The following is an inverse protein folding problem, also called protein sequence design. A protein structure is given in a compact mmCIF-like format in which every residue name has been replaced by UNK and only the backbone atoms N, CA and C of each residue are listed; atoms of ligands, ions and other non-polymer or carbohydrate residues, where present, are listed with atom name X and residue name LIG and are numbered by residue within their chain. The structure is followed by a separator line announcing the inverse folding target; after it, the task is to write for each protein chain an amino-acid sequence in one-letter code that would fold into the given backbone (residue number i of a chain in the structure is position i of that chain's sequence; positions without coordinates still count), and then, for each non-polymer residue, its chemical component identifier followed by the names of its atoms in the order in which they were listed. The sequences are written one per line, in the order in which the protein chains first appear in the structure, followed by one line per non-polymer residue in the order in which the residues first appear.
data_IF_779826228311
#
_entry.id   IF_779826228311
#
_cell.length_a   1.000
_cell.length_b   1.000
_cell.length_c   1.000
_cell.angle_alpha   90.00
_cell.angle_beta   90.00
_cell.angle_gamma   90.00
#
_symmetry.space_group_name_H-M   'P 1'
#
loop_
_entity.id
_entity.type
_entity.pdbx_description
1 polymer ?
#
# COMPACT_ATOMS: atom_id res chain seq x y z
N UNK A 1 55.40 -2.27 -32.12
CA UNK A 1 56.43 -1.30 -32.22
C UNK A 1 56.21 -0.22 -31.39
N UNK A 2 56.55 0.51 -30.78
CA UNK A 2 56.37 1.45 -30.11
C UNK A 2 55.73 1.90 -29.29
N UNK A 3 55.93 2.12 -28.06
CA UNK A 3 56.72 3.24 -26.64
C UNK A 3 55.38 4.39 -26.41
N UNK A 4 55.14 4.35 -25.40
CA UNK A 4 55.41 4.73 -23.97
C UNK A 4 56.00 6.28 -24.07
N UNK A 5 54.86 6.82 -23.27
CA UNK A 5 55.35 8.19 -22.31
C UNK A 5 54.43 8.15 -21.38
N UNK A 6 54.69 8.56 -20.02
CA UNK A 6 54.76 8.66 -18.96
C UNK A 6 55.53 10.40 -18.51
N UNK A 7 54.48 10.58 -17.63
CA UNK A 7 55.33 11.89 -16.27
C UNK A 7 54.12 13.19 -16.49
N UNK A 8 53.86 13.99 -15.51
CA UNK A 8 54.30 14.23 -14.24
C UNK A 8 53.08 14.89 -13.19
N UNK A 9 52.77 14.89 -11.81
CA UNK A 9 52.85 15.19 -10.88
C UNK A 9 53.22 16.39 -10.40
N UNK A 10 52.61 17.33 -9.51
CA UNK A 10 52.85 18.32 -8.71
C UNK A 10 51.88 18.69 -8.24
N UNK A 11 51.88 18.39 -7.00
CA UNK A 11 51.34 18.86 -5.17
C UNK A 11 51.66 20.27 -4.68
N UNK A 12 50.61 21.09 -4.57
CA UNK A 12 51.14 21.86 -3.93
C UNK A 12 50.07 21.69 -2.49
N UNK A 13 50.38 21.83 -1.01
CA UNK A 13 50.24 21.76 0.02
C UNK A 13 49.95 23.58 1.12
N UNK A 14 48.95 22.62 1.83
CA UNK A 14 48.84 23.71 2.78
C UNK A 14 48.45 24.94 3.19
N UNK A 15 47.68 25.30 4.17
CA UNK A 15 47.70 26.13 5.18
C UNK A 15 46.58 25.84 6.89
N UNK A 16 47.21 25.57 7.60
CA UNK A 16 46.71 25.39 8.74
C UNK A 16 46.49 26.70 9.46
N UNK A 17 45.20 26.73 10.36
CA UNK A 17 44.99 27.79 11.52
C UNK A 17 44.16 27.51 12.44
N UNK A 18 44.82 26.61 13.26
CA UNK A 18 44.97 26.58 14.66
C UNK A 18 44.08 27.41 15.55
N UNK A 19 42.68 27.49 16.69
CA UNK A 19 43.02 28.10 17.57
C UNK A 19 42.15 27.81 18.76
N UNK A 20 43.07 27.32 19.80
CA UNK A 20 42.87 26.77 20.72
C UNK A 20 42.60 27.64 22.44
N UNK A 21 41.42 26.83 23.04
CA UNK A 21 41.56 27.74 24.57
C UNK A 21 40.63 26.87 25.16
N UNK A 22 41.17 25.78 25.97
CA UNK A 22 41.02 25.38 27.57
C UNK A 22 40.02 25.88 28.29
N UNK A 23 39.92 25.25 28.84
CA UNK A 23 39.90 25.14 30.26
C UNK A 23 38.64 24.40 30.83
N UNK A 24 38.47 23.00 31.74
CA UNK A 24 39.17 21.78 32.52
C UNK A 24 37.69 22.72 33.53
N UNK A 25 37.16 20.98 33.96
CA UNK A 25 36.48 21.00 35.07
C UNK A 25 35.92 19.10 34.92
N UNK A 26 36.89 19.00 36.34
CA UNK A 26 36.75 17.47 36.84
C UNK A 26 35.18 16.71 36.63
N UNK A 27 35.21 15.17 37.22
CA UNK A 27 34.71 14.27 37.99
C UNK A 27 33.68 13.11 37.23
N UNK A 28 34.62 12.36 37.26
CA UNK A 28 34.43 10.83 37.57
C UNK A 28 32.74 10.67 37.31
N UNK A 29 32.65 9.56 36.80
CA UNK A 29 33.07 8.07 36.84
C UNK A 29 31.53 7.03 36.00
N UNK A 30 32.00 5.98 35.78
CA UNK A 30 31.32 5.25 34.95
C UNK A 30 29.81 4.22 35.63
N UNK A 31 28.99 4.13 34.41
CA UNK A 31 28.25 2.58 34.10
C UNK A 31 27.67 2.88 33.25
N UNK A 32 28.18 1.79 32.53
CA UNK A 32 27.70 0.74 31.31
C UNK A 32 25.96 0.71 31.50
N UNK A 33 25.33 1.35 30.30
CA UNK A 33 23.82 0.78 29.80
C UNK A 33 23.73 1.00 28.62
N UNK A 34 23.69 -0.19 27.99
CA UNK A 34 23.03 -0.05 26.64
C UNK A 34 21.80 0.88 25.61
N UNK A 35 22.06 1.86 25.15
CA UNK A 35 20.95 2.71 24.47
C UNK A 35 20.77 1.98 23.46
N UNK A 36 19.71 1.37 23.12
CA UNK A 36 19.40 1.38 21.39
C UNK A 36 19.22 2.71 21.20
N UNK A 37 19.13 2.51 19.49
CA UNK A 37 19.49 4.07 19.02
C UNK A 37 17.88 4.02 18.39
N UNK A 38 17.03 4.91 19.20
CA UNK A 38 15.96 5.06 18.04
C UNK A 38 16.36 6.05 17.34
N UNK A 39 16.05 6.06 15.90
CA UNK A 39 16.00 6.48 14.51
C UNK A 39 15.23 7.38 14.91
N UNK A 40 15.07 9.07 15.76
CA UNK A 40 13.91 10.25 15.14
C UNK A 40 14.79 10.94 13.97
N UNK A 41 14.40 10.66 12.85
CA UNK A 41 14.53 11.91 12.10
C UNK A 41 13.68 13.21 12.16
N UNK A 42 14.33 14.03 12.92
CA UNK A 42 13.69 15.40 13.07
C UNK A 42 13.92 16.14 11.58
N UNK A 43 12.90 16.76 11.12
CA UNK A 43 12.54 17.94 10.05
C UNK A 43 13.12 19.01 11.02
N UNK A 44 13.63 20.10 10.19
CA UNK A 44 14.00 21.10 11.06
C UNK A 44 12.91 22.30 11.47
N UNK A 45 13.34 22.54 13.30
CA UNK A 45 12.12 23.32 13.72
C UNK A 45 11.42 24.27 13.45
N UNK A 46 10.12 24.30 12.43
CA UNK A 46 9.46 25.46 12.69
C UNK A 46 8.74 25.42 14.23
N UNK A 47 8.50 27.13 14.17
CA UNK A 47 7.45 27.50 15.37
C UNK A 47 6.04 26.74 15.48
N UNK A 48 5.65 26.16 16.43
CA UNK A 48 4.41 25.50 16.59
C UNK A 48 2.70 25.63 15.86
N UNK A 49 2.85 27.37 15.81
CA UNK A 49 1.87 27.69 14.87
C UNK A 49 1.93 27.96 13.34
N UNK A 50 2.87 27.77 13.07
CA UNK A 50 3.89 27.26 11.56
C UNK A 50 3.28 26.12 11.10
N UNK A 51 2.50 24.90 11.53
CA UNK A 51 3.24 23.66 11.61
C UNK A 51 1.68 22.67 11.87
N UNK A 52 1.28 21.95 11.03
CA UNK A 52 0.29 20.48 11.32
C UNK A 52 0.82 19.40 11.27
N UNK A 53 0.61 18.53 12.72
CA UNK A 53 0.94 17.40 12.84
C UNK A 53 0.40 16.56 12.39
N UNK A 54 0.72 14.95 11.15
CA UNK A 54 0.08 14.21 10.64
C UNK A 54 0.41 12.53 11.39
N UNK A 55 -0.11 11.53 11.22
CA UNK A 55 0.59 10.42 11.84
C UNK A 55 1.07 9.55 10.53
N UNK A 56 1.99 8.44 10.50
CA UNK A 56 2.29 7.79 9.18
C UNK A 56 2.44 6.32 9.91
N UNK A 57 1.24 5.43 10.13
CA UNK A 57 1.31 4.18 10.43
C UNK A 57 1.36 2.95 9.74
N UNK A 58 2.47 2.50 10.26
CA UNK A 58 3.13 1.70 8.51
C UNK A 58 3.47 -0.04 9.49
N UNK A 59 3.66 -0.92 9.00
CA UNK A 59 4.65 -2.18 9.14
C UNK A 59 6.11 -1.58 8.11
N UNK A 60 6.81 -1.44 9.00
CA UNK A 60 8.32 -1.11 9.23
C UNK A 60 9.31 -2.30 9.26
N UNK A 61 8.56 -3.06 10.17
CA UNK A 61 8.90 -4.15 10.86
C UNK A 61 8.26 -5.60 10.40
N UNK A 62 8.42 -6.87 10.48
CA UNK A 62 8.11 -7.69 10.32
C UNK A 62 7.24 -8.21 8.86
N UNK A 63 6.32 -8.87 8.47
CA UNK A 63 6.20 -9.84 7.31
C UNK A 63 5.76 -8.76 6.30
N UNK A 64 5.17 -8.01 6.82
CA UNK A 64 4.26 -6.93 5.75
C UNK A 64 5.27 -5.51 5.27
N UNK A 65 6.54 -5.75 6.06
CA UNK A 65 7.39 -4.62 6.01
C UNK A 65 7.73 -4.72 4.32
N UNK A 66 7.53 -5.61 3.41
CA UNK A 66 8.24 -5.76 2.07
C UNK A 66 7.25 -4.68 1.19
N UNK A 67 5.87 -4.65 1.78
CA UNK A 67 4.86 -4.35 1.17
C UNK A 67 4.88 -2.23 1.33
N UNK A 68 4.64 -2.03 3.22
CA UNK A 68 4.01 -1.55 3.49
C UNK A 68 5.68 0.04 3.47
N UNK A 69 6.62 -0.63 3.49
CA UNK A 69 7.65 0.82 3.56
C UNK A 69 7.47 1.30 2.07
N UNK A 70 6.94 1.09 0.90
CA UNK A 70 6.68 2.19 -0.20
C UNK A 70 5.88 2.93 -0.06
N UNK A 71 4.57 2.42 0.40
CA UNK A 71 3.44 3.39 1.18
C UNK A 71 3.35 4.44 1.53
N UNK A 72 4.66 4.08 2.67
CA UNK A 72 5.54 5.37 3.38
C UNK A 72 5.52 6.15 2.83
N UNK A 73 6.75 5.83 1.94
CA UNK A 73 7.73 6.31 1.37
C UNK A 73 7.07 7.75 0.56
N UNK A 74 5.70 6.89 -0.24
CA UNK A 74 5.25 7.97 -1.45
C UNK A 74 4.34 9.08 -0.16
N UNK A 75 3.39 8.64 0.52
CA UNK A 75 3.30 9.80 1.67
C UNK A 75 4.32 10.56 1.75
N UNK A 76 5.16 10.29 2.61
CA UNK A 76 6.56 10.78 2.77
C UNK A 76 6.88 12.21 1.38
N UNK A 77 7.01 11.40 0.06
CA UNK A 77 6.78 12.25 -0.96
C UNK A 77 5.88 13.33 -1.02
N UNK A 78 4.82 12.92 -1.10
CA UNK A 78 3.54 13.40 -1.64
C UNK A 78 3.49 15.11 -0.30
N UNK A 79 3.90 14.67 1.05
CA UNK A 79 4.47 15.68 2.25
C UNK A 79 4.92 16.49 1.68
N UNK A 80 6.46 16.21 1.43
CA UNK A 80 7.42 17.14 1.10
C UNK A 80 7.27 18.11 0.04
N UNK A 81 6.73 17.46 -0.84
CA UNK A 81 5.73 18.22 -2.70
C UNK A 81 4.75 18.92 -2.24
N UNK A 82 4.05 19.29 -0.82
CA UNK A 82 2.83 20.24 -0.51
C UNK A 82 3.72 20.60 0.14
N UNK A 83 4.99 20.77 0.91
CA UNK A 83 5.77 21.19 2.17
C UNK A 83 6.05 22.74 1.48
N UNK A 84 7.05 22.14 0.27
CA UNK A 84 7.52 22.82 -0.79
C UNK A 84 6.56 24.05 -2.07
N UNK A 85 5.63 23.55 -1.55
CA UNK A 85 4.48 24.57 -2.39
C UNK A 85 3.43 25.29 -1.56
N UNK A 86 4.09 24.82 -0.20
CA UNK A 86 3.27 26.49 0.70
C UNK A 86 2.93 25.40 1.81
N UNK A 87 2.68 24.08 1.73
CA UNK A 87 1.97 23.44 2.73
C UNK A 87 0.01 23.62 2.77
N UNK A 88 -0.12 23.17 3.59
CA UNK A 88 -1.62 23.05 3.86
C UNK A 88 -2.23 24.34 4.92
N UNK A 89 -2.98 25.36 4.29
CA UNK A 89 -3.11 26.71 5.21
C UNK A 89 -2.77 27.20 5.51
N UNK A 90 -1.18 28.17 4.59
CA UNK A 90 -0.46 28.14 5.17
C UNK A 90 0.65 27.17 6.26
N UNK A 91 0.10 26.64 6.61
CA UNK A 91 0.99 25.58 7.61
C UNK A 91 2.01 24.25 6.90
N UNK A 92 3.10 24.22 7.64
CA UNK A 92 3.92 23.13 6.96
C UNK A 92 3.31 21.78 7.57
N UNK A 93 3.35 20.36 6.66
CA UNK A 93 3.07 19.20 7.16
C UNK A 93 4.69 18.99 7.54
N UNK A 94 4.11 18.58 9.13
CA UNK A 94 5.02 17.51 10.16
C UNK A 94 4.39 16.09 10.39
N UNK A 95 5.36 15.18 10.49
CA UNK A 95 4.95 13.54 11.07
C UNK A 95 5.73 13.16 11.91
N UNK A 96 4.65 12.27 12.68
CA UNK A 96 5.49 11.28 13.87
C UNK A 96 4.86 9.80 12.92
N UNK A 97 5.70 9.22 12.81
CA UNK A 97 6.05 7.80 12.40
C UNK A 97 6.04 6.85 13.47
N UNK A 98 4.91 5.90 13.33
CA UNK A 98 4.91 4.88 14.31
C UNK A 98 4.94 3.54 13.51
N UNK A 99 5.75 2.02 14.09
CA UNK A 99 6.05 1.42 13.44
C UNK A 99 4.72 -0.20 13.79
N UNK A 100 4.31 -0.16 13.11
CA UNK A 100 2.80 -1.23 13.33
C UNK A 100 3.55 -2.65 13.47
N UNK A 101 4.95 -3.34 13.18
CA UNK A 101 5.27 -4.20 13.24
C UNK A 101 4.56 -5.67 12.90
N UNK A 102 3.46 -5.23 11.81
CA UNK A 102 2.53 -6.66 11.11
C UNK A 102 2.05 -7.51 11.99
N UNK A 103 1.82 -6.38 13.15
CA UNK A 103 0.49 -6.59 14.59
C UNK A 103 -0.48 -5.83 14.48
N UNK A 104 -1.66 -6.46 14.41
CA UNK A 104 -3.23 -5.75 14.53
C UNK A 104 -3.20 -4.71 15.98
N UNK A 105 -2.63 -5.93 17.47
CA UNK A 105 -2.57 -4.97 18.40
C UNK A 105 -1.88 -4.15 18.49
N UNK A 106 -0.41 -4.44 18.03
CA UNK A 106 0.72 -2.82 17.76
C UNK A 106 -0.15 -1.79 17.27
N UNK A 107 -0.47 -1.78 15.82
CA UNK A 107 -1.40 -0.69 15.24
C UNK A 107 -1.95 -0.12 16.12
N UNK A 108 -2.98 -0.94 17.04
CA UNK A 108 -4.13 0.02 17.72
C UNK A 108 -3.73 0.62 19.19
N UNK A 109 -2.46 0.17 19.52
CA UNK A 109 -1.59 1.09 20.61
C UNK A 109 -1.10 1.88 20.03
N UNK A 110 -0.58 2.35 18.43
CA UNK A 110 0.41 3.14 17.62
C UNK A 110 -0.44 4.37 17.46
N UNK A 111 -2.21 3.87 16.80
CA UNK A 111 -2.97 5.04 16.88
C UNK A 111 -3.68 5.60 17.99
N UNK A 112 -3.48 5.04 19.01
CA UNK A 112 -3.67 5.81 20.09
C UNK A 112 -2.77 6.67 20.64
N UNK A 113 -1.77 6.24 20.80
CA UNK A 113 -0.38 7.43 20.85
C UNK A 113 -0.51 8.35 20.08
N UNK A 114 -0.44 8.03 18.18
CA UNK A 114 -0.55 9.20 17.62
C UNK A 114 -1.64 10.00 17.47
N UNK A 115 -2.68 9.65 18.43
CA UNK A 115 -3.97 10.43 18.39
C UNK A 115 -4.17 10.89 19.64
N UNK A 116 -3.97 10.40 20.64
CA UNK A 116 -4.12 11.21 22.18
C UNK A 116 -2.71 11.53 22.80
N UNK A 117 -1.92 10.98 22.90
CA UNK A 117 -0.21 11.09 22.86
C UNK A 117 0.02 12.79 22.02
N UNK A 118 0.36 12.28 20.48
CA UNK A 118 1.22 13.58 19.69
C UNK A 118 0.32 14.28 19.05
N UNK A 119 -1.18 14.09 19.10
CA UNK A 119 -2.35 14.94 18.99
C UNK A 119 -2.39 15.08 17.44
N UNK A 120 -1.92 14.56 16.23
CA UNK A 120 -2.11 14.45 15.21
C UNK A 120 -3.30 14.51 14.56
N UNK A 121 -3.17 15.64 13.69
CA UNK A 121 -4.64 16.24 12.61
C UNK A 121 -5.11 15.33 12.02
N UNK A 122 -4.41 13.97 11.31
CA UNK A 122 -5.42 13.02 10.98
C UNK A 122 -4.22 11.85 10.27
N UNK A 123 -4.35 10.87 10.33
CA UNK A 123 -2.98 9.74 9.99
C UNK A 123 -3.28 9.01 8.90
N UNK A 124 -2.10 8.52 8.56
CA UNK A 124 -2.48 7.78 7.29
C UNK A 124 -1.70 6.64 7.46
N UNK A 125 -2.21 5.22 6.40
CA UNK A 125 -1.77 4.02 6.78
C UNK A 125 -2.58 2.86 7.12
N UNK A 126 -1.64 1.86 7.98
CA UNK A 126 -2.80 0.74 7.69
C UNK A 126 -2.41 -0.51 6.46
N UNK A 127 -2.10 -1.33 6.44
CA UNK A 127 -2.42 -2.46 5.25
C UNK A 127 -3.27 -3.33 5.27
N UNK A 128 -3.46 -4.67 6.55
CA UNK A 128 -4.08 -5.70 6.19
C UNK A 128 -5.13 -5.22 6.88
N UNK A 129 -6.38 -6.06 6.46
CA UNK A 129 -7.57 -5.48 6.98
C UNK A 129 -7.69 -6.09 8.66
N UNK A 130 -6.90 -6.84 8.99
CA UNK A 130 -6.96 -7.03 10.82
C UNK A 130 -6.06 -6.03 11.45
N UNK A 131 -5.26 -5.01 10.56
CA UNK A 131 -4.64 -3.97 11.35
C UNK A 131 -5.69 -2.68 11.42
N UNK A 132 -6.55 -2.86 10.10
CA UNK A 132 -7.76 -1.18 10.10
C UNK A 132 -8.64 -1.76 11.12
N UNK A 133 -9.01 -3.03 11.40
CA UNK A 133 -10.46 -3.46 12.04
C UNK A 133 -9.82 -3.37 13.76
N UNK A 134 -8.58 -3.43 13.81
CA UNK A 134 -8.13 -3.13 15.10
C UNK A 134 -7.43 -1.76 15.46
N UNK A 135 -7.55 -0.70 14.66
CA UNK A 135 -7.39 0.40 14.70
C UNK A 135 -9.21 1.43 14.73
N UNK A 136 -10.19 0.69 13.98
CA UNK A 136 -11.03 1.45 13.64
C UNK A 136 -11.50 1.95 14.87
N UNK A 137 -12.30 1.08 15.93
CA UNK A 137 -12.67 1.88 17.20
C UNK A 137 -12.03 2.97 17.93
N UNK A 138 -10.83 2.56 17.74
CA UNK A 138 -9.78 3.73 18.23
C UNK A 138 -9.88 5.39 17.33
N UNK A 139 -10.11 5.32 16.15
CA UNK A 139 -10.37 6.48 15.50
C UNK A 139 -11.68 6.72 15.39
N UNK A 140 -12.97 5.54 15.83
CA UNK A 140 -14.49 6.26 16.33
C UNK A 140 -13.94 6.51 17.43
N UNK A 141 -13.48 6.14 18.70
CA UNK A 141 -14.21 6.68 19.90
C UNK A 141 -13.59 8.07 20.31
N UNK A 142 -12.29 8.75 19.62
CA UNK A 142 -11.53 9.92 19.60
C UNK A 142 -12.23 10.40 18.61
N UNK A 143 -13.03 10.17 17.53
CA UNK A 143 -13.04 11.15 16.43
C UNK A 143 -12.28 11.65 15.63
N UNK A 144 -11.22 10.58 15.16
CA UNK A 144 -9.86 10.92 14.78
C UNK A 144 -10.20 9.84 13.02
N UNK A 145 -9.65 10.95 11.88
CA UNK A 145 -9.58 10.61 10.93
C UNK A 145 -8.05 9.53 10.44
N UNK A 146 -8.33 8.16 10.14
CA UNK A 146 -8.00 7.67 9.18
C UNK A 146 -7.79 7.65 7.44
N UNK A 147 -6.99 7.65 6.77
CA UNK A 147 -6.67 7.38 5.56
C UNK A 147 -6.12 6.33 5.28
N UNK A 148 -6.70 5.34 4.45
CA UNK A 148 -6.42 4.27 4.68
C UNK A 148 -6.55 3.54 2.77
N UNK A 149 -5.24 3.38 2.46
CA UNK A 149 -4.89 3.33 1.14
C UNK A 149 -4.46 2.12 0.33
N UNK A 150 -5.14 0.79 0.68
CA UNK A 150 -5.00 -0.56 0.43
C UNK A 150 -6.10 -0.90 0.32
N UNK A 151 -6.36 -1.85 -1.00
CA UNK A 151 -7.65 -2.42 -1.31
C UNK A 151 -8.01 -3.13 -0.06
N UNK A 152 -9.67 -3.37 0.08
CA UNK A 152 -9.81 -4.30 0.68
C UNK A 152 -10.96 -5.47 0.30
N UNK A 153 -11.85 -6.07 1.53
CA UNK A 153 -12.99 -6.76 0.95
C UNK A 153 -14.71 -6.13 1.05
N UNK A 154 -14.60 -4.60 1.28
CA UNK A 154 -15.47 -4.24 1.71
C UNK A 154 -16.71 -4.63 2.94
N UNK A 155 -17.40 -4.60 2.68
CA UNK A 155 -18.30 -4.79 4.25
C UNK A 155 -18.26 -4.18 5.46
N UNK A 156 -17.72 -3.12 5.15
CA UNK A 156 -17.54 -2.17 5.56
C UNK A 156 -17.46 -0.81 5.75
N UNK A 157 -17.94 0.10 6.35
CA UNK A 157 -18.00 1.65 6.07
C UNK A 157 -17.29 2.42 7.61
N UNK A 158 -16.79 3.34 7.83
CA UNK A 158 -16.83 4.08 8.94
C UNK A 158 -16.81 5.68 8.47
N UNK A 159 -17.26 6.36 9.39
CA UNK A 159 -17.36 7.54 9.36
C UNK A 159 -15.97 8.48 9.54
N UNK A 160 -14.94 7.64 10.49
CA UNK A 160 -14.19 7.86 10.89
C UNK A 160 -12.22 7.35 9.56
N UNK A 161 -13.02 6.54 8.69
CA UNK A 161 -12.17 6.23 7.45
C UNK A 161 -12.23 6.52 6.41
N UNK A 162 -11.50 6.99 5.70
CA UNK A 162 -11.50 7.09 4.15
C UNK A 162 -10.76 6.11 3.55
N UNK A 163 -11.12 5.41 2.17
CA UNK A 163 -10.70 4.18 1.69
C UNK A 163 -10.49 4.65 0.41
N UNK A 164 -9.10 4.97 0.30
CA UNK A 164 -8.48 5.42 -1.30
C UNK A 164 -8.21 4.29 -1.66
N UNK A 165 -7.57 3.26 -1.04
CA UNK A 165 -7.69 2.23 -2.15
C UNK A 165 -8.72 1.53 -2.77
N UNK A 166 -8.71 0.03 -3.62
CA UNK A 166 -10.24 -0.12 -4.09
C UNK A 166 -10.94 -0.56 -3.38
N UNK A 167 -12.36 -0.22 -3.38
CA UNK A 167 -13.33 -1.38 -3.09
C UNK A 167 -13.50 -2.95 -3.56
N UNK A 168 -14.11 -3.60 -3.41
CA UNK A 168 -14.36 -5.30 -4.19
C UNK A 168 -14.67 -5.13 -5.21
N UNK A 169 -15.95 -4.15 -5.67
CA UNK A 169 -16.55 -3.68 -7.15
C UNK A 169 -15.22 -2.98 -8.21
N UNK A 170 -13.90 -2.71 -7.48
CA UNK A 170 -13.01 -2.24 -8.26
C UNK A 170 -11.97 -2.48 -8.51
N UNK A 171 -11.92 -4.32 -7.72
CA UNK A 171 -10.42 -4.95 -8.02
C UNK A 171 -11.08 -6.38 -8.14
N UNK A 172 -11.57 -6.85 -7.38
CA UNK A 172 -12.12 -8.68 -7.27
C UNK A 172 -13.25 -8.57 -8.37
N UNK A 173 -13.93 -8.23 -8.34
CA UNK A 173 -15.28 -8.63 -9.04
C UNK A 173 -14.51 -8.77 -10.24
N UNK A 174 -14.17 -7.11 -11.03
CA UNK A 174 -13.96 -7.39 -12.55
C UNK A 174 -12.44 -8.41 -12.91
N UNK A 175 -11.56 -8.26 -12.03
CA UNK A 175 -10.78 -9.39 -11.65
C UNK A 175 -11.73 -10.84 -12.34
N UNK A 176 -12.52 -11.24 -11.93
CA UNK A 176 -13.21 -12.76 -12.12
C UNK A 176 -14.15 -12.33 -13.09
N UNK A 177 -14.93 -11.39 -13.84
CA UNK A 177 -15.21 -11.26 -14.93
C UNK A 177 -13.91 -11.50 -15.97
N UNK A 178 -13.43 -10.51 -16.05
CA UNK A 178 -12.79 -10.80 -16.96
C UNK A 178 -11.90 -12.39 -17.21
N UNK A 179 -11.62 -13.07 -16.39
CA UNK A 179 -11.26 -14.23 -16.00
C UNK A 179 -12.31 -15.45 -16.52
N UNK A 180 -13.54 -15.13 -16.29
CA UNK A 180 -14.86 -15.45 -16.84
C UNK A 180 -14.55 -15.39 -18.20
N UNK A 181 -14.67 -14.16 -18.84
CA UNK A 181 -14.59 -13.98 -19.91
C UNK A 181 -13.51 -14.54 -21.13
N UNK A 182 -12.82 -14.80 -20.07
CA UNK A 182 -11.30 -15.30 -20.79
C UNK A 182 -11.42 -16.91 -21.25
N UNK A 183 -12.41 -17.50 -20.90
CA UNK A 183 -13.21 -18.75 -20.58
C UNK A 183 -12.44 -19.60 -19.03
N UNK A 184 -12.32 -19.25 -18.24
CA UNK A 184 -11.53 -20.20 -17.29
C UNK A 184 -12.79 -20.52 -16.73
N UNK A 185 -13.25 -21.19 -15.99
CA UNK A 185 -14.46 -22.06 -15.15
C UNK A 185 -13.60 -22.97 -13.98
N UNK A 186 -12.43 -23.55 -13.76
CA UNK A 186 -12.12 -24.23 -12.36
C UNK A 186 -10.75 -22.84 -11.82
N UNK A 187 -11.24 -23.05 -10.79
CA UNK A 187 -10.62 -21.95 -9.96
C UNK A 187 -10.18 -22.65 -8.54
N UNK A 188 -8.90 -22.26 -8.03
CA UNK A 188 -8.19 -22.61 -6.85
C UNK A 188 -8.23 -21.65 -6.40
N UNK A 189 -8.64 -21.14 -5.19
CA UNK A 189 -8.42 -20.06 -4.26
C UNK A 189 -7.52 -20.34 -2.90
N UNK A 190 -6.15 -19.32 -3.03
CA UNK A 190 -5.64 -19.56 -2.03
C UNK A 190 -4.93 -18.24 -1.31
N UNK A 191 -4.80 -18.25 -0.26
CA UNK A 191 -5.11 -16.43 0.93
C UNK A 191 -4.63 -17.03 2.16
N UNK A 192 -3.96 -15.89 2.67
CA UNK A 192 -3.34 -15.61 3.79
C UNK A 192 -4.86 -16.13 4.70
N UNK A 193 -4.51 -16.32 6.08
CA UNK A 193 -5.52 -17.00 7.21
C UNK A 193 -5.92 -15.65 7.98
N UNK A 194 -6.82 -14.59 7.23
CA UNK A 194 -7.57 -13.51 7.84
C UNK A 194 -8.36 -12.70 7.21
N UNK A 195 -9.31 -11.90 7.72
CA UNK A 195 -10.39 -11.38 7.42
C UNK A 195 -10.61 -11.60 5.71
N UNK A 196 -9.56 -10.33 4.97
CA UNK A 196 -9.37 -10.26 4.06
C UNK A 196 -9.22 -11.24 2.89
N UNK A 197 -8.84 -12.18 2.76
CA UNK A 197 -8.81 -13.13 2.20
C UNK A 197 -10.23 -13.89 2.22
N UNK A 198 -10.40 -14.29 3.44
CA UNK A 198 -11.54 -15.20 3.70
C UNK A 198 -12.92 -14.57 3.28
N UNK A 199 -13.06 -13.52 3.35
CA UNK A 199 -14.39 -12.09 2.66
C UNK A 199 -13.91 -12.32 1.02
N UNK A 200 -12.82 -12.08 0.76
CA UNK A 200 -12.44 -11.96 -0.97
C UNK A 200 -13.21 -13.48 -1.39
N UNK A 201 -12.62 -14.19 -1.18
CA UNK A 201 -12.44 -15.52 -1.77
C UNK A 201 -13.99 -15.96 -1.40
N UNK A 202 -14.87 -16.17 -0.42
CA UNK A 202 -16.42 -15.91 -0.72
C UNK A 202 -16.92 -15.34 -1.34
N UNK A 203 -16.81 -13.84 -1.44
CA UNK A 203 -16.96 -13.18 -3.19
C UNK A 203 -16.91 -14.02 -4.19
N UNK A 204 -15.52 -14.23 -4.25
CA UNK A 204 -15.14 -14.72 -5.60
C UNK A 204 -16.18 -16.48 -5.85
N UNK A 205 -16.18 -16.92 -5.09
CA UNK A 205 -16.70 -17.99 -4.69
C UNK A 205 -17.97 -17.58 -5.23
N UNK A 206 -18.85 -16.83 -5.35
CA UNK A 206 -20.40 -16.72 -5.31
C UNK A 206 -20.63 -15.93 -6.77
N UNK A 207 -19.63 -15.25 -7.17
CA UNK A 207 -18.92 -15.02 -8.41
C UNK A 207 -19.14 -15.93 -9.45
N UNK A 208 -18.17 -16.99 -9.36
CA UNK A 208 -17.62 -17.99 -10.10
C UNK A 208 -19.01 -18.67 -10.35
N UNK A 209 -19.33 -18.91 -8.91
CA UNK A 209 -20.92 -20.23 -9.29
C UNK A 209 -21.79 -19.40 -9.90
N UNK A 210 -22.00 -18.09 -9.24
CA UNK A 210 -23.13 -17.79 -10.44
C UNK A 210 -23.35 -17.65 -12.15
N UNK A 211 -21.56 -17.35 -12.34
CA UNK A 211 -21.50 -17.91 -13.25
C UNK A 211 -21.29 -19.25 -14.22
N UNK A 212 -21.59 -19.91 -13.50
CA UNK A 212 -21.95 -21.47 -13.74
C UNK A 212 -20.16 -22.15 -13.93
N UNK A 213 -19.27 -21.10 -13.31
CA UNK A 213 -17.54 -21.81 -12.47
C UNK A 213 -17.99 -22.80 -11.83
N UNK A 214 -16.45 -23.17 -10.89
CA UNK A 214 -16.56 -24.22 -9.80
C UNK A 214 -14.68 -23.55 -9.52
N UNK A 215 -14.85 -23.55 -8.33
CA UNK A 215 -14.32 -23.57 -7.38
C UNK A 215 -13.42 -25.28 -7.21
N UNK A 216 -12.64 -25.49 -7.69
CA UNK A 216 -12.04 -26.95 -6.78
C UNK A 216 -10.86 -27.36 -5.67
N UNK A 217 -10.42 -25.95 -5.14
CA UNK A 217 -10.04 -26.04 -4.13
C UNK A 217 -10.25 -24.63 -3.11
N UNK A 218 -9.94 -24.46 -2.07
CA UNK A 218 -9.51 -23.72 -1.16
C UNK A 218 -8.73 -23.52 -0.37
N UNK A 219 -7.80 -23.18 0.08
CA UNK A 219 -6.76 -23.03 0.92
C UNK A 219 -6.03 -21.82 1.58
N UNK A 220 -5.93 -21.99 3.16
CA UNK A 220 -5.30 -20.68 3.82
C UNK A 220 -4.01 -20.74 4.28
N UNK A 221 -2.91 -19.97 4.33
CA UNK A 221 -2.10 -19.94 4.91
C UNK A 221 -1.57 -19.03 6.36
N UNK A 222 -0.94 -18.94 6.96
CA UNK A 222 -0.83 -18.31 8.17
C UNK A 222 0.15 -17.22 7.34
N UNK A 223 0.19 -16.32 8.10
CA UNK A 223 1.15 -15.08 7.71
C UNK A 223 2.46 -14.83 7.43
N UNK A 224 2.99 -15.74 8.09
CA UNK A 224 4.40 -15.68 8.07
C UNK A 224 4.88 -17.23 7.79
N UNK A 225 3.92 -18.28 7.69
CA UNK A 225 3.98 -18.98 6.81
C UNK A 225 4.95 -19.30 5.32
N UNK A 226 6.17 -20.17 5.59
CA UNK A 226 6.92 -20.43 4.65
C UNK A 226 7.35 -21.53 3.94
N UNK A 227 6.66 -22.72 4.39
CA UNK A 227 6.38 -23.83 3.81
C UNK A 227 4.80 -24.56 3.04
N UNK A 228 5.26 -24.32 1.74
CA UNK A 228 3.56 -24.36 0.56
C UNK A 228 3.66 -25.92 0.15
N UNK A 229 4.27 -26.78 0.16
CA UNK A 229 4.40 -27.70 -0.26
C UNK A 229 3.32 -28.53 -0.14
N UNK A 230 2.32 -28.51 1.15
CA UNK A 230 1.27 -29.58 0.86
C UNK A 230 -0.42 -28.63 0.39
N UNK A 231 0.30 -27.70 0.15
CA UNK A 231 -1.08 -26.47 -0.68
C UNK A 231 -0.44 -26.56 -1.99
N UNK A 232 0.60 -26.64 -2.24
CA UNK A 232 1.05 -27.08 -3.60
C UNK A 232 0.54 -27.90 -4.28
N UNK A 233 1.28 -29.71 -3.51
CA UNK A 233 0.50 -30.71 -3.79
C UNK A 233 -1.17 -30.72 -4.06
N UNK A 234 -1.88 -30.07 -3.44
CA UNK A 234 -3.78 -29.63 -3.17
C UNK A 234 -4.34 -29.29 -4.66
N UNK A 235 -3.03 -28.21 -4.59
CA UNK A 235 -3.19 -27.42 -6.27
C UNK A 235 -3.14 -28.46 -6.92
N UNK A 236 -1.80 -29.50 -7.50
CA UNK A 236 -1.56 -30.70 -8.57
C UNK A 236 -2.60 -31.32 -8.27
N UNK A 237 -3.11 -31.63 -7.38
CA UNK A 237 -4.67 -33.02 -7.23
C UNK A 237 -5.58 -32.40 -7.94
N UNK A 238 -6.37 -30.59 -7.56
CA UNK A 238 -7.19 -29.97 -7.94
C UNK A 238 -7.56 -29.70 -9.68
N UNK A 239 -6.37 -30.23 -9.99
CA UNK A 239 -5.85 -29.21 -11.50
C UNK A 239 -6.48 -28.08 -12.11
N UNK A 240 -6.36 -26.95 -11.35
CA UNK A 240 -7.48 -25.73 -11.54
C UNK A 240 -6.57 -25.57 -12.92
N UNK A 241 -7.63 -24.61 -13.99
CA UNK A 241 -7.15 -23.53 -14.50
C UNK A 241 -6.72 -22.38 -14.33
N UNK A 242 -6.96 -21.99 -13.10
CA UNK A 242 -6.11 -20.39 -12.49
C UNK A 242 -6.32 -20.41 -11.10
N UNK A 243 -5.23 -19.86 -10.63
CA UNK A 243 -5.33 -19.74 -9.33
C UNK A 243 -5.50 -18.56 -8.86
N UNK A 244 -6.53 -18.57 -7.91
CA UNK A 244 -6.83 -17.17 -6.82
C UNK A 244 -5.69 -16.85 -6.36
N UNK A 245 -4.61 -15.76 -5.80
CA UNK A 245 -3.88 -15.29 -4.98
C UNK A 245 -4.31 -14.43 -4.10
N UNK A 246 -4.82 -14.34 -2.84
CA UNK A 246 -4.84 -13.62 -1.97
C UNK A 246 -3.85 -13.69 -0.69
N UNK A 247 -2.73 -14.45 -0.99
CA UNK A 247 -1.65 -14.52 0.12
C UNK A 247 -1.18 -12.79 0.04
N UNK A 248 -0.70 -12.11 1.38
CA UNK A 248 -0.15 -10.90 1.47
C UNK A 248 1.32 -11.04 2.00
N UNK A 249 1.70 -10.25 1.88
CA UNK A 249 3.66 -10.15 2.66
C UNK A 249 4.55 -11.32 2.11
N UNK A 250 5.45 -11.73 2.66
CA UNK A 250 6.16 -12.62 2.56
C UNK A 250 5.91 -14.08 2.14
N UNK A 251 4.71 -14.22 2.59
CA UNK A 251 3.99 -15.73 2.21
C UNK A 251 4.26 -15.90 0.75
N UNK A 252 3.61 -14.49 -0.55
CA UNK A 252 3.93 -14.54 -1.63
C UNK A 252 5.05 -15.38 -2.30
N UNK A 253 6.20 -14.78 -1.48
CA UNK A 253 7.42 -15.27 -2.11
C UNK A 253 8.34 -16.52 -1.58
N UNK A 254 7.47 -17.48 -0.69
CA UNK A 254 7.63 -18.33 -0.32
C UNK A 254 7.16 -19.26 -1.52
N UNK A 255 5.64 -18.91 -1.79
CA UNK A 255 4.68 -19.94 -1.96
C UNK A 255 5.89 -20.06 -4.01
N UNK A 256 5.52 -18.83 -4.42
CA UNK A 256 6.46 -18.98 -6.01
C UNK A 256 7.31 -19.20 -5.99
N UNK A 257 8.21 -18.94 -4.72
CA UNK A 257 9.71 -19.81 -5.19
C UNK A 257 9.61 -21.25 -5.23
N UNK A 258 8.51 -21.84 -4.25
CA UNK A 258 8.26 -23.23 -3.90
C UNK A 258 7.45 -23.76 -5.38
N UNK A 259 6.66 -22.63 -6.26
CA UNK A 259 5.98 -23.10 -7.29
C UNK A 259 7.39 -23.19 -8.35
N UNK A 260 8.11 -22.12 -8.50
CA UNK A 260 9.34 -22.06 -9.66
C UNK A 260 10.24 -23.19 -9.39
N UNK A 261 10.68 -23.81 -8.21
CA UNK A 261 11.53 -25.14 -7.85
C UNK A 261 10.58 -26.23 -8.24
N UNK A 262 9.45 -26.80 -8.48
CA UNK A 262 8.65 -27.52 -9.46
C UNK A 262 8.79 -26.89 -10.39
N UNK A 263 9.26 -26.36 -11.16
CA UNK A 263 8.99 -25.85 -12.51
C UNK A 263 8.33 -25.37 -13.16
N UNK A 264 6.92 -24.81 -11.85
CA UNK A 264 5.68 -24.35 -12.26
C UNK A 264 5.88 -22.50 -13.00
N UNK A 265 5.34 -22.62 -13.69
CA UNK A 265 5.24 -21.23 -14.61
C UNK A 265 3.94 -20.85 -14.75
N UNK A 266 3.68 -19.49 -15.03
CA UNK A 266 2.01 -19.38 -15.77
C UNK A 266 1.73 -19.76 -16.86
N UNK A 267 2.30 -20.98 -17.54
CA UNK A 267 2.17 -21.21 -18.48
C UNK A 267 1.18 -22.65 -17.91
N UNK A 268 1.35 -23.77 -16.45
CA UNK A 268 1.12 -24.58 -16.16
C UNK A 268 -0.20 -24.23 -15.05
N UNK A 269 0.02 -22.82 -14.74
CA UNK A 269 -0.35 -22.72 -13.19
C UNK A 269 -0.71 -21.33 -13.26
N UNK A 270 -1.64 -20.69 -14.23
CA UNK A 270 -1.86 -18.83 -14.39
C UNK A 270 -2.08 -18.70 -12.68
N UNK A 271 -1.78 -17.73 -12.52
CA UNK A 271 -2.17 -16.77 -11.37
C UNK A 271 -2.76 -15.85 -11.62
N UNK A 272 -3.79 -15.56 -10.86
CA UNK A 272 -4.17 -13.69 -10.56
C UNK A 272 -4.27 -13.82 -9.59
N UNK A 273 -3.33 -12.51 -9.11
CA UNK A 273 -3.35 -11.95 -7.83
C UNK A 273 -3.94 -10.57 -7.64
N UNK A 274 -4.16 -10.30 -6.07
CA UNK A 274 -4.76 -9.57 -5.44
C UNK A 274 -3.32 -8.74 -4.72
N UNK A 275 -2.76 -9.06 -4.18
CA UNK A 275 -1.72 -8.57 -3.35
C UNK A 275 -0.33 -8.49 -3.65
N UNK A 276 0.10 -9.03 -5.57
CA UNK A 276 1.60 -8.81 -5.87
C UNK A 276 1.18 -7.46 -6.74
N UNK A 277 2.68 -6.81 -5.83
CA UNK A 277 2.42 -5.44 -6.69
C UNK A 277 4.09 -5.60 -7.61
N UNK A 278 4.65 -4.26 -7.61
CA UNK A 278 5.83 -4.06 -8.60
C UNK A 278 7.03 -4.37 -6.77
N UNK A 279 6.81 -4.10 -6.21
CA UNK A 279 7.82 -4.22 -4.81
C UNK A 279 7.71 -6.07 -4.43
N UNK A 280 6.33 -6.49 -4.56
CA UNK A 280 6.71 -8.18 -4.34
C UNK A 280 6.87 -8.66 -5.48
N UNK A 281 7.36 -8.36 -7.35
CA UNK A 281 7.54 -8.28 -8.41
C UNK A 281 9.51 -8.42 -8.17
N UNK A 282 9.58 -6.99 -7.59
CA UNK A 282 11.41 -6.58 -7.30
C UNK A 282 11.80 -8.19 -6.40
N UNK A 283 11.20 -8.54 -5.73
CA UNK A 283 11.49 -9.16 -4.76
C UNK A 283 11.78 -10.74 -4.76
N UNK A 284 10.77 -11.12 -5.23
CA UNK A 284 10.55 -12.67 -6.01
C UNK A 284 11.24 -12.85 -6.96
N UNK A 285 11.59 -11.45 -7.83
CA UNK A 285 12.11 -12.21 -9.41
C UNK A 285 10.89 -12.58 -10.58
N UNK A 286 11.29 -11.26 -11.49
CA UNK A 286 10.80 -11.30 -12.69
C UNK A 286 10.60 -12.50 -13.51
N UNK A 287 11.51 -13.24 -13.56
CA UNK A 287 12.03 -14.67 -14.32
C UNK A 287 10.71 -15.88 -13.79
N UNK A 288 10.55 -15.69 -12.53
CA UNK A 288 9.41 -16.43 -11.52
C UNK A 288 8.27 -15.96 -12.04
N UNK A 289 7.59 -14.43 -12.18
CA UNK A 289 6.58 -14.36 -12.22
C UNK A 289 5.94 -13.94 -13.32
N UNK A 290 6.43 -13.76 -14.47
CA UNK A 290 6.23 -13.24 -15.95
C UNK A 290 5.16 -14.28 -16.25
N UNK A 291 4.69 -13.37 -16.73
CA UNK A 291 2.83 -14.37 -17.25
C UNK A 291 1.74 -14.40 -16.44
N UNK A 292 2.18 -14.07 -15.23
CA UNK A 292 1.01 -14.15 -14.00
C UNK A 292 0.45 -12.83 -14.38
N UNK A 293 -0.96 -12.66 -13.59
CA UNK A 293 -1.86 -11.29 -13.91
C UNK A 293 -1.99 -10.79 -12.57
N UNK A 294 -2.27 -9.60 -11.88
CA UNK A 294 -2.79 -8.76 -10.87
C UNK A 294 -3.52 -8.05 -11.50
N UNK A 295 -4.55 -7.67 -10.41
CA UNK A 295 -5.49 -6.72 -10.48
C UNK A 295 -5.22 -5.83 -9.76
N UNK A 296 -4.98 -4.41 -9.96
CA UNK A 296 -5.18 -3.09 -9.26
C UNK A 296 -5.53 -2.07 -9.56
N UNK A 297 -5.48 -0.74 -9.30
CA UNK A 297 -6.66 0.16 -10.25
C UNK A 297 -4.76 0.80 -10.83
N UNK A 298 -3.60 0.83 -10.16
CA UNK A 298 -2.48 1.90 -11.00
C UNK A 298 -1.57 0.48 -11.01
N UNK A 299 -0.45 0.47 -12.16
CA UNK A 299 0.99 0.32 -12.40
C UNK A 299 1.98 1.29 -12.52
N UNK A 300 2.71 1.28 -12.26
CA UNK A 300 4.04 2.03 -12.27
C UNK A 300 4.42 2.61 -14.19
N UNK A 301 3.65 1.55 -14.89
CA UNK A 301 3.91 1.41 -16.33
C UNK A 301 2.65 2.52 -16.88
N UNK A 302 1.84 2.86 -15.76
CA UNK A 302 0.53 3.96 -16.38
C UNK A 302 0.84 4.94 -17.42
N UNK A 303 0.67 5.29 -18.19
CA UNK A 303 0.42 6.20 -19.40
C UNK A 303 -0.44 7.58 -18.68
N UNK A 304 0.32 8.11 -17.95
CA UNK A 304 -0.46 9.51 -17.59
C UNK A 304 0.55 10.41 -17.51
N UNK A 305 0.62 11.71 -17.53
CA UNK A 305 1.59 12.79 -17.51
C UNK A 305 1.84 12.32 -15.77
N UNK A 306 0.72 12.62 -14.95
CA UNK A 306 1.16 12.81 -13.74
C UNK A 306 1.48 11.58 -12.61
N UNK A 307 1.52 9.72 -13.41
CA UNK A 307 2.55 9.02 -13.51
C UNK A 307 3.70 9.30 -13.63
N UNK A 308 3.77 9.63 -14.94
CA UNK A 308 5.24 9.88 -15.38
C UNK A 308 6.10 11.17 -14.30
N UNK A 309 5.57 11.98 -13.35
CA UNK A 309 6.08 12.65 -13.02
C UNK A 309 5.98 12.39 -11.20
N UNK A 310 5.13 11.68 -10.86
CA UNK A 310 5.19 10.82 -9.22
C UNK A 310 6.18 9.80 -9.69
N UNK A 311 6.25 8.91 -10.42
CA UNK A 311 7.63 7.93 -10.63
C UNK A 311 8.89 8.33 -10.75
N UNK A 312 8.85 9.72 -11.32
CA UNK A 312 10.25 10.37 -11.42
C UNK A 312 11.16 11.02 -10.02
N UNK A 313 9.76 11.57 -9.33
CA UNK A 313 10.10 12.29 -8.07
C UNK A 313 10.28 11.23 -6.75
N UNK A 314 9.76 10.18 -7.53
CA UNK A 314 9.32 8.90 -6.14
C UNK A 314 11.00 8.19 -6.33
N UNK A 315 11.41 8.03 -7.58
CA UNK A 315 13.15 7.22 -8.27
C UNK A 315 14.14 8.37 -7.31
N UNK A 316 13.74 9.58 -8.02
CA UNK A 316 14.94 10.69 -7.60
C UNK A 316 15.27 10.78 -6.17
N UNK A 317 13.93 10.37 -5.21
CA UNK A 317 14.15 10.83 -3.62
C UNK A 317 14.56 9.57 -2.92
N UNK A 318 13.90 8.51 -3.72
CA UNK A 318 14.40 6.68 -2.39
C UNK A 318 15.78 6.04 -3.18
N UNK A 319 15.45 5.97 -5.03
CA UNK A 319 16.28 5.65 -5.28
C UNK A 319 16.11 4.87 -6.35
N UNK A 320 16.82 4.89 -7.68
CA UNK A 320 16.49 4.38 -9.17
C UNK A 320 15.77 3.26 -9.38
N UNK A 321 15.95 1.88 -8.23
CA UNK A 321 15.89 0.61 -8.40
C UNK A 321 14.84 0.91 -7.52
N UNK A 322 13.60 1.83 -6.58
CA UNK A 322 12.71 2.08 -6.20
C UNK A 322 11.87 1.82 -7.63
N UNK A 323 10.54 1.17 -7.08
CA UNK A 323 8.98 0.86 -7.47
C UNK A 323 8.05 1.79 -7.51
N UNK A 324 7.06 1.65 -8.04
CA UNK A 324 5.68 2.29 -7.11
C UNK A 324 4.98 1.65 -7.14
N UNK A 325 4.08 1.40 -6.93
CA UNK A 325 2.94 0.86 -6.99
C UNK A 325 1.21 1.14 -6.25
N UNK A 326 0.08 0.39 -6.42
CA UNK A 326 -0.69 1.13 -6.54
C UNK A 326 -1.11 1.30 -4.73
N UNK A 327 -0.71 0.67 -3.96
CA UNK A 327 -1.01 0.77 -2.68
C UNK A 327 -0.12 2.24 -2.14
N UNK A 328 0.99 2.19 -3.46
CA UNK A 328 2.00 3.82 -2.66
C UNK A 328 1.45 4.79 -3.40
N UNK A 329 0.74 4.50 -4.60
CA UNK A 329 0.07 5.83 -5.24
C UNK A 329 -0.98 6.29 -4.90
N UNK A 330 -1.75 5.67 -4.32
CA UNK A 330 -3.36 5.57 -3.14
C UNK A 330 -2.77 6.16 -1.67
N UNK A 331 -1.45 5.53 -1.38
CA UNK A 331 -1.35 6.74 -0.24
C UNK A 331 -0.71 8.23 -0.76
N UNK A 332 0.25 8.40 -1.47
CA UNK A 332 0.17 9.69 -2.22
C UNK A 332 -1.36 10.34 -2.59
N UNK A 333 -1.68 9.85 -2.99
CA UNK A 333 -3.23 10.72 -3.14
C UNK A 333 -3.15 10.83 -2.21
N UNK A 334 -3.68 10.09 -1.15
CA UNK A 334 -4.26 10.35 0.52
C UNK A 334 -4.16 11.54 0.90
N UNK A 335 -2.79 12.11 0.80
CA UNK A 335 -2.40 13.14 1.83
C UNK A 335 -2.66 14.28 0.35
N UNK A 336 -2.93 14.51 -0.74
CA UNK A 336 -3.38 15.58 -1.49
C UNK A 336 -4.78 15.40 -0.97
N UNK A 337 -5.65 14.38 -1.23
CA UNK A 337 -6.92 14.50 -1.07
C UNK A 337 -7.23 15.12 0.55
N UNK A 338 -6.46 14.90 1.22
CA UNK A 338 -6.53 15.64 2.81
C UNK A 338 -6.55 16.77 2.58
N UNK A 339 -5.11 17.25 1.97
CA UNK A 339 -4.52 18.45 2.07
C UNK A 339 -5.95 19.23 1.29
N UNK A 340 -6.63 18.61 0.24
CA UNK A 340 -8.04 19.18 -0.69
C UNK A 340 -9.27 19.58 0.31
N UNK A 341 -9.14 18.45 1.56
CA UNK A 341 -10.37 18.06 2.11
C UNK A 341 -10.47 19.32 3.28
N UNK A 342 -9.17 19.60 4.07
CA UNK A 342 -8.76 20.86 4.87
C UNK A 342 -8.74 22.10 3.91
N UNK A 343 -8.24 22.46 2.68
CA UNK A 343 -8.46 23.17 2.28
C UNK A 343 -10.33 23.96 2.06
N UNK A 344 -10.96 22.80 1.37
CA UNK A 344 -12.54 23.36 1.19
C UNK A 344 -13.25 23.29 2.76
N UNK A 345 -12.83 22.83 3.91
CA UNK A 345 -13.39 22.99 5.47
C UNK A 345 -12.87 24.20 5.80
N UNK A 346 -11.64 25.00 5.48
CA UNK A 346 -11.04 25.86 6.09
C UNK A 346 -10.19 25.75 7.46
N UNK A 347 -9.80 24.43 7.47
CA UNK A 347 -10.02 24.10 8.71
C UNK A 347 -9.19 22.58 8.77
N UNK A 348 -8.20 22.08 9.64
CA UNK A 348 -7.73 20.88 10.18
C UNK A 348 -8.62 20.01 11.46
N UNK A 349 -9.68 20.51 12.10
CA UNK A 349 -10.66 20.25 12.67
C UNK A 349 -11.36 18.74 11.87
N UNK A 350 -11.34 17.62 12.54
CA UNK A 350 -11.89 16.69 11.72
C UNK A 350 -13.31 16.15 11.61
N UNK A 351 -14.32 17.10 12.20
CA UNK A 351 -15.63 17.51 11.94
C UNK A 351 -15.95 18.27 10.87
N UNK A 352 -14.98 19.68 10.92
CA UNK A 352 -15.07 20.45 9.45
C UNK A 352 -14.55 19.62 8.52
N UNK A 353 -13.38 18.23 8.50
CA UNK A 353 -13.11 17.83 7.12
C UNK A 353 -13.94 17.07 6.81
N UNK A 354 -14.66 16.08 7.75
CA UNK A 354 -15.38 15.25 7.51
C UNK A 354 -17.02 15.53 6.69
N UNK A 355 -17.58 17.11 7.18
CA UNK A 355 -18.53 17.95 6.48
C UNK A 355 -18.13 18.36 5.21
N UNK A 356 -16.85 18.54 5.02
CA UNK A 356 -16.28 18.89 3.66
C UNK A 356 -16.02 17.79 3.06
N UNK A 357 -15.81 16.37 3.28
CA UNK A 357 -15.69 15.24 2.35
C UNK A 357 -17.28 14.91 2.12
N UNK A 358 -17.78 14.71 2.81
CA UNK A 358 -19.42 14.37 3.19
C UNK A 358 -20.47 15.79 1.86
N UNK A 359 -19.69 16.73 1.69
CA UNK A 359 -20.19 17.91 0.62
C UNK A 359 -20.03 17.33 -0.79
N UNK A 360 -19.27 16.29 -1.14
CA UNK A 360 -18.55 15.99 -2.25
C UNK A 360 -17.50 16.73 -2.53
N UNK A 361 -17.29 16.65 -4.17
CA UNK A 361 -16.80 17.26 -5.07
C UNK A 361 -15.12 17.94 -4.20
N UNK A 362 -14.67 16.55 -3.64
CA UNK A 362 -12.94 16.40 -3.56
C UNK A 362 -12.32 15.51 -4.66
N UNK A 363 -11.47 16.10 -5.70
CA UNK A 363 -10.76 14.97 -6.65
C UNK A 363 -9.51 15.73 -6.40
N UNK A 364 -8.38 14.58 -6.99
CA UNK A 364 -7.34 14.77 -7.21
C UNK A 364 -6.80 14.12 -8.83
N UNK A 365 -6.00 14.95 -9.56
CA UNK A 365 -5.53 14.22 -10.59
C UNK A 365 -4.33 13.26 -10.39
N UNK A 366 -4.81 12.35 -9.93
CA UNK A 366 -3.40 11.15 -9.73
C UNK A 366 -2.99 10.42 -10.42
N UNK A 367 -1.64 10.05 -10.29
CA UNK A 367 -0.70 8.93 -11.32
C UNK A 367 -1.85 8.41 -12.25
N UNK A 368 -2.67 7.34 -11.38
CA UNK A 368 -3.84 6.41 -11.87
C UNK A 368 -4.70 7.10 -12.79
N UNK A 369 -4.82 8.54 -12.64
CA UNK A 369 -5.86 9.45 -13.07
C UNK A 369 -6.77 10.09 -12.01
N UNK A 370 -7.82 10.81 -12.58
CA UNK A 370 -9.11 11.67 -11.98
C UNK A 370 -9.02 10.80 -10.74
N UNK A 371 -9.08 11.02 -9.36
CA UNK A 371 -10.05 10.03 -8.53
C UNK A 371 -10.98 11.24 -7.55
N UNK A 372 -12.43 10.34 -7.27
CA UNK A 372 -12.97 11.28 -6.72
C UNK A 372 -13.29 10.77 -5.23
N UNK A 373 -13.86 11.57 -4.35
CA UNK A 373 -14.21 10.76 -2.78
C UNK A 373 -15.69 11.10 -3.11
N UNK A 374 -16.33 9.88 -3.29
CA UNK A 374 -17.37 9.76 -2.92
C UNK A 374 -17.91 10.07 -1.29
N UNK A 375 -18.66 11.43 -1.24
CA UNK A 375 -19.07 11.50 -0.01
C UNK A 375 -20.27 11.39 0.99
N UNK A 376 -20.79 9.64 0.14
CA UNK A 376 -22.02 8.89 0.59
C UNK A 376 -20.91 7.87 1.95
N UNK A 377 -19.86 7.58 1.22
CA UNK A 377 -19.56 5.86 1.59
C UNK A 377 -17.55 6.27 2.08
N UNK A 378 -16.85 7.13 1.91
CA UNK A 378 -16.20 7.98 1.68
C UNK A 378 -15.14 6.68 0.86
N UNK A 379 -15.07 6.49 -0.01
CA UNK A 379 -14.10 5.66 -1.16
C UNK A 379 -14.33 6.46 -2.27
N UNK A 380 -12.94 6.19 -3.17
CA UNK A 380 -13.03 6.88 -3.88
C UNK A 380 -13.84 6.26 -5.42
N UNK A 381 -13.52 6.95 -6.33
CA UNK A 381 -14.28 6.51 -7.93
C UNK A 381 -12.98 6.39 -8.30
N UNK A 382 -12.44 4.99 -8.50
CA UNK A 382 -11.37 4.64 -9.42
C UNK A 382 -11.19 3.93 -10.42
N UNK A 383 -10.14 4.14 -11.36
CA UNK A 383 -10.41 3.32 -13.16
C UNK A 383 -9.85 1.92 -12.28
N UNK A 384 -10.24 0.47 -13.13
CA UNK A 384 -10.07 -0.50 -12.84
C UNK A 384 -9.26 -1.24 -13.96
N UNK A 385 -7.77 -1.55 -13.37
CA UNK A 385 -6.81 -2.24 -14.66
C UNK A 385 -6.32 -3.93 -13.86
N UNK A 386 -6.47 -4.63 -14.99
CA UNK A 386 -5.87 -6.07 -14.98
C UNK A 386 -4.23 -5.98 -15.63
N UNK A 387 -3.02 -6.08 -14.70
CA UNK A 387 -1.97 -6.09 -15.64
C UNK A 387 -1.80 -7.74 -15.60
N UNK A 388 -0.43 -7.97 -16.32
CA UNK A 388 0.56 -8.98 -16.78
C UNK A 388 2.07 -8.50 -16.36
N UNK A 389 2.68 -8.85 -15.87
CA UNK A 389 4.35 -9.42 -15.74
C UNK A 389 4.75 -9.90 -16.49
N UNK A 390 5.52 -8.80 -16.77
CA UNK A 390 6.62 -9.11 -17.85
C UNK A 390 8.07 -9.16 -17.40
N UNK A 391 8.89 -9.63 -18.52
CA UNK A 391 10.44 -9.88 -18.22
C UNK A 391 11.08 -9.15 -17.66
N UNK A 392 10.69 -7.25 -18.45
CA UNK A 392 11.73 -6.15 -16.95
C UNK A 392 11.38 -6.44 -15.53
N UNK A 393 9.78 -6.70 -15.23
CA UNK A 393 9.90 -7.03 -13.98
C UNK A 393 8.78 -5.93 -13.54
N UNK A 394 8.10 -5.02 -14.73
CA UNK A 394 7.80 -4.19 -14.79
C UNK A 394 5.76 -4.65 -14.87
N UNK A 395 4.72 -4.18 -14.45
CA UNK A 395 3.53 -4.82 -14.65
C UNK A 395 2.96 -3.84 -15.91
N UNK A 396 2.17 -4.49 -17.12
CA UNK A 396 1.37 -4.03 -17.86
C UNK A 396 0.01 -4.11 -17.68
N UNK A 397 -0.61 -3.12 -18.16
CA UNK A 397 -1.86 -2.74 -18.25
C UNK A 397 -2.54 -4.04 -19.86
N UNK A 398 -3.19 -5.16 -19.89
CA UNK A 398 -3.41 -5.60 -20.35
C UNK A 398 -5.51 -5.57 -20.68
N UNK A 399 -5.68 -5.02 -19.63
CA UNK A 399 -7.10 -4.50 -19.54
C UNK A 399 -7.24 -3.50 -18.67
N UNK A 400 -8.82 -2.59 -19.26
CA UNK A 400 -9.29 -1.61 -18.00
C UNK A 400 -10.28 -0.92 -18.19
N UNK A 401 -10.88 -0.56 -17.42
CA UNK A 401 -12.37 0.23 -17.62
C UNK A 401 -12.41 1.15 -18.61
N UNK A 402 -13.37 1.70 -19.22
CA UNK A 402 -13.41 3.24 -20.23
C UNK A 402 -13.32 4.29 -19.61
N UNK A 403 -13.94 3.59 -17.99
CA UNK A 403 -14.32 5.01 -17.34
C UNK A 403 -13.91 4.46 -15.84
N UNK A 404 -13.63 5.65 -14.89
CA UNK A 404 -13.75 5.14 -13.17
C UNK A 404 -14.67 4.49 -12.79
N UNK A 405 -14.79 3.93 -11.92
CA UNK A 405 -16.12 3.02 -11.35
C UNK A 405 -16.21 3.75 -9.78
N UNK A 406 -17.17 3.74 -10.18
CA UNK A 406 -17.81 4.05 -8.22
C UNK A 406 -17.95 2.99 -7.67
N UNK A 407 -17.95 3.45 -6.07
CA UNK A 407 -17.45 2.21 -5.79
C UNK A 407 -18.61 1.75 -4.40
N UNK A 408 -18.69 0.64 -4.52
CA UNK A 408 -19.85 -0.22 -3.78
C UNK A 408 -19.29 -1.33 -3.06
N UNK A 409 -18.99 -0.94 -1.94
CA UNK A 409 -18.16 -1.59 -1.05
C UNK A 409 -19.04 -2.75 -0.11
N UNK A 410 -20.42 -2.58 -0.37
CA UNK A 410 -21.32 -3.98 -0.11
C UNK A 410 -21.80 -4.39 -0.95
N UNK A 411 -21.13 -4.19 -2.09
CA UNK A 411 -21.58 -5.48 -3.84
C UNK A 411 -23.09 -4.88 -3.59
N UNK A 412 -24.15 -4.31 -3.60
CA UNK A 412 -25.20 -3.73 -3.49
C UNK A 412 -26.43 -3.87 -4.92
N UNK A 413 -25.35 -3.63 -5.84
CA UNK A 413 -25.66 -3.56 -6.84
C UNK A 413 -25.35 -4.66 -8.03
N UNK A 414 -24.97 -5.68 -7.14
CA UNK A 414 -24.59 -7.16 -8.17
C UNK A 414 -25.85 -8.21 -7.61
N UNK A 415 -26.90 -8.45 -8.35
CA UNK A 415 -27.69 -9.74 -7.53
C UNK A 415 -27.36 -10.79 -6.99
N UNK A 416 -26.09 -11.07 -7.86
CA UNK A 416 -25.87 -12.60 -7.52
C UNK A 416 -24.86 -12.23 -6.00
N UNK A 417 -24.26 -10.93 -5.48
CA UNK A 417 -23.72 -10.71 -4.15
C UNK A 417 -25.13 -10.84 -3.01
N UNK A 418 -26.15 -10.21 -3.73
CA UNK A 418 -27.04 -10.08 -2.82
C UNK A 418 -27.85 -11.15 -2.58
N UNK A 419 -28.44 -12.05 -3.58
CA UNK A 419 -28.83 -13.81 -3.77
C UNK A 419 -27.69 -14.55 -2.47
N UNK A 420 -26.34 -14.56 -2.64
CA UNK A 420 -25.45 -15.59 -2.04
C UNK A 420 -25.66 -14.99 -0.55
N UNK A 421 -26.19 -13.26 0.02
CA UNK A 421 -26.29 -12.94 1.18
C UNK A 421 -25.05 -13.04 2.06
N UNK A 422 -23.77 -12.11 0.88
CA UNK A 422 -22.42 -12.00 1.07
C UNK A 422 -22.37 -10.76 2.79
N UNK A 423 -21.66 -11.44 3.98
CA UNK A 423 -21.47 -11.03 4.84
C UNK A 423 -20.41 -10.88 5.32
N UNK A 424 -19.83 -9.74 6.07
CA UNK A 424 -18.04 -9.59 6.65
C UNK A 424 -18.05 -10.71 7.52
N UNK A 425 -16.95 -11.66 7.06
CA UNK A 425 -16.64 -12.46 8.26
C UNK A 425 -15.85 -11.61 9.71
N UNK A 426 -16.28 -11.90 10.74
CA UNK A 426 -15.76 -11.04 12.12
C UNK A 426 -14.66 -11.67 12.47
#
# INVERSE_FOLDING_TARGET
MKKVSLRKIAALAASMAMFAMTLAGCGSTASDSGTSADGTTSAAAASGDDTVKVGLLHSLTGSMAISEKAVRDAEVLAIDEINAAGGVLGKQIVYVEEDGASEPSTFATKAEKLIDSEKVATVFGCWTSSSRKAVKPVFEDYNALLWYPVQYEGMEQSPNIVYTGAAPNQQIVPAIEYLLDKGYKKFFLLGSDYVFPRTANMIITAQVKAAGGEVVGEEYADMDQTDFAAIISKIEAAQPEIIINTLNGTGNVSFFKQMAEKNYTSAEYPTMSFSIAEEEVATIGADILKGHMVSWNYYETTDTPENKAFVEAYKAKFGESRVTSDPAEAAYDAVYLWKAACEKAGSFDVDAVKEAISGGDISFNAPEGTVTINGTNQHLTKPVRIGEIRDDGLIYEVYSTPTAVDPDPYLTTYDWAVEAGIQPIE
#
